data_IF_894143051881
#
_entry.id   IF_894143051881
#
_cell.length_a   1.000
_cell.length_b   1.000
_cell.length_c   1.000
_cell.angle_alpha   90.00
_cell.angle_beta   90.00
_cell.angle_gamma   90.00
#
_symmetry.space_group_name_H-M   'P 1'
#
loop_
_entity.id
_entity.type
_entity.pdbx_description
1 polymer ?
#
# COMPACT_ATOMS: atom_id res chain seq x y z
N UNK A 1 3.45 -18.36 12.73
CA UNK A 1 2.16 -17.73 12.12
C UNK A 1 2.36 -17.45 10.89
N UNK A 2 3.02 -16.41 10.81
CA UNK A 2 2.79 -15.95 9.33
C UNK A 2 3.17 -16.88 8.10
N UNK A 3 3.29 -17.72 8.29
CA UNK A 3 3.75 -19.32 7.25
C UNK A 3 2.30 -19.87 6.94
N UNK A 4 1.33 -19.48 8.15
CA UNK A 4 0.44 -19.55 7.48
C UNK A 4 -0.99 -19.10 6.49
N UNK A 5 -0.42 -17.58 6.64
CA UNK A 5 -1.08 -16.74 5.72
C UNK A 5 -0.50 -16.66 3.85
N UNK A 6 0.72 -17.90 3.84
CA UNK A 6 1.03 -17.81 2.05
C UNK A 6 1.06 -19.39 2.51
N UNK A 7 0.16 -20.41 2.48
CA UNK A 7 0.03 -21.47 2.11
C UNK A 7 0.73 -22.27 0.82
N UNK A 8 0.93 -21.54 -0.44
CA UNK A 8 1.49 -21.74 -1.58
C UNK A 8 2.92 -21.17 -1.39
N UNK A 9 3.07 -20.67 -0.15
CA UNK A 9 5.42 -20.50 -0.35
C UNK A 9 5.96 -21.52 -0.47
N UNK A 10 7.21 -21.28 -1.60
CA UNK A 10 8.40 -21.96 -1.84
C UNK A 10 8.87 -22.81 -0.64
N UNK A 11 9.14 -24.02 -0.26
CA UNK A 11 9.86 -24.15 0.89
C UNK A 11 11.34 -24.51 0.79
N UNK A 12 12.57 -24.65 1.10
CA UNK A 12 11.99 -23.60 2.64
C UNK A 12 11.58 -22.29 2.68
N UNK A 13 11.16 -21.39 3.41
CA UNK A 13 10.88 -20.12 3.23
C UNK A 13 11.46 -19.32 4.54
N UNK A 14 12.27 -18.17 3.75
CA UNK A 14 12.81 -17.49 4.36
C UNK A 14 11.82 -16.18 5.60
N UNK A 15 12.09 -15.90 6.57
CA UNK A 15 11.79 -14.65 7.29
C UNK A 15 11.80 -13.47 6.23
N UNK A 16 12.26 -13.26 5.56
CA UNK A 16 12.11 -12.29 4.68
C UNK A 16 11.12 -12.71 3.67
N UNK A 17 10.75 -13.71 3.14
CA UNK A 17 9.87 -14.24 2.75
C UNK A 17 8.24 -13.77 2.54
N UNK A 18 8.80 -13.12 4.02
CA UNK A 18 7.12 -13.33 4.45
C UNK A 18 6.68 -12.11 5.12
N UNK A 19 7.53 -11.09 4.49
CA UNK A 19 7.55 -9.56 4.95
C UNK A 19 6.31 -9.09 5.25
N UNK A 20 4.69 -9.50 4.39
CA UNK A 20 4.09 -8.52 4.48
C UNK A 20 3.25 -9.36 5.43
N UNK A 21 2.85 -10.56 5.71
CA UNK A 21 2.73 -11.07 6.62
C UNK A 21 2.74 -11.04 7.89
N UNK A 22 4.13 -11.23 7.92
CA UNK A 22 4.86 -10.70 9.33
C UNK A 22 4.05 -9.19 10.03
N UNK A 23 3.88 -8.71 9.27
CA UNK A 23 3.49 -7.04 8.91
C UNK A 23 2.06 -7.65 9.57
N UNK A 24 1.43 -8.12 8.85
CA UNK A 24 -0.17 -8.66 9.53
C UNK A 24 -0.38 -8.78 10.35
N UNK A 25 0.77 -9.79 11.26
CA UNK A 25 0.81 -9.96 12.40
C UNK A 25 1.26 -9.19 13.79
N UNK A 26 1.50 -7.96 13.02
CA UNK A 26 2.11 -7.11 14.14
C UNK A 26 3.67 -6.66 14.51
N UNK A 27 4.28 -7.12 13.20
CA UNK A 27 5.59 -7.31 13.77
C UNK A 27 6.36 -5.79 13.30
N UNK A 28 6.60 -5.44 14.26
CA UNK A 28 7.09 -3.25 13.68
C UNK A 28 8.51 -4.13 13.24
N UNK A 29 9.79 -4.54 12.99
CA UNK A 29 10.73 -5.01 12.80
C UNK A 29 10.13 -5.48 10.95
N UNK A 30 9.24 -6.21 10.90
CA UNK A 30 9.04 -5.95 9.29
C UNK A 30 8.40 -4.59 8.46
N UNK A 31 7.73 -4.24 9.38
CA UNK A 31 6.87 -3.07 9.09
C UNK A 31 8.16 -2.25 8.79
N UNK A 32 9.22 -1.89 9.34
CA UNK A 32 10.17 -0.95 9.45
C UNK A 32 11.40 -1.41 7.77
N UNK A 33 11.34 -2.60 7.73
CA UNK A 33 12.32 -3.27 6.51
C UNK A 33 11.38 -2.85 5.26
N UNK A 34 10.32 -3.07 5.15
CA UNK A 34 9.28 -2.98 3.78
C UNK A 34 9.25 -1.53 3.84
N UNK A 35 9.38 -0.80 4.36
CA UNK A 35 9.19 0.64 4.35
C UNK A 35 10.82 1.39 3.85
N UNK A 36 11.73 0.46 4.55
CA UNK A 36 13.44 1.32 4.28
C UNK A 36 13.89 0.33 2.88
N UNK A 37 13.39 -0.65 2.31
CA UNK A 37 13.45 -1.87 1.49
C UNK A 37 12.88 -1.13 0.04
N UNK A 38 11.98 -0.76 0.12
CA UNK A 38 10.64 -1.13 -0.61
C UNK A 38 10.47 0.67 -0.90
N UNK A 39 9.99 1.25 -0.30
CA UNK A 39 8.64 2.20 -0.17
C UNK A 39 10.19 3.78 -0.38
N UNK A 40 11.29 3.56 0.74
CA UNK A 40 12.12 4.90 0.66
C UNK A 40 12.52 4.60 -0.61
N UNK A 41 13.01 3.87 -1.32
CA UNK A 41 13.68 3.56 -2.72
C UNK A 41 13.15 4.12 -4.16
N UNK A 42 11.57 3.87 -3.76
CA UNK A 42 11.01 4.28 -4.66
C UNK A 42 10.59 5.82 -4.33
N UNK A 43 10.67 5.89 -3.88
CA UNK A 43 10.25 7.81 -3.06
C UNK A 43 11.47 8.57 -3.63
N UNK A 44 12.69 8.46 -3.23
CA UNK A 44 13.59 8.73 -3.69
C UNK A 44 13.94 9.06 -5.09
N UNK A 45 12.96 8.43 -5.82
CA UNK A 45 12.85 8.91 -7.48
C UNK A 45 11.37 8.66 -7.13
N UNK A 46 10.58 9.84 -7.04
CA UNK A 46 9.22 10.17 -7.22
C UNK A 46 8.16 9.59 -8.60
N UNK A 47 8.91 9.85 -9.96
CA UNK A 47 8.23 9.16 -11.08
C UNK A 47 8.52 7.44 -10.62
N UNK A 48 9.01 6.87 -10.13
CA UNK A 48 9.61 5.68 -10.10
C UNK A 48 8.08 5.34 -8.86
N UNK A 49 7.90 5.95 -7.98
CA UNK A 49 6.92 5.72 -6.79
C UNK A 49 5.41 6.05 -7.59
N UNK A 50 5.08 7.52 -8.66
CA UNK A 50 4.09 7.38 -8.84
C UNK A 50 3.55 6.27 -9.99
N UNK A 51 4.84 5.60 -11.10
CA UNK A 51 4.38 4.59 -11.72
C UNK A 51 4.23 3.34 -11.31
N UNK A 52 4.80 3.18 -10.32
CA UNK A 52 4.36 1.77 -9.44
C UNK A 52 3.02 2.08 -9.11
N UNK A 53 2.56 2.98 -8.17
CA UNK A 53 1.30 3.02 -8.15
C UNK A 53 0.14 2.87 -8.72
N UNK A 54 0.56 3.82 -9.74
CA UNK A 54 -0.24 3.98 -10.74
C UNK A 54 -0.96 2.45 -11.40
N UNK A 55 0.07 1.78 -11.72
CA UNK A 55 0.18 0.67 -12.19
C UNK A 55 -0.65 -0.32 -11.27
N UNK A 56 -0.51 -0.34 -9.93
CA UNK A 56 -1.15 -1.53 -9.34
C UNK A 56 -2.59 -0.76 -8.97
N UNK A 57 -2.94 0.30 -9.08
CA UNK A 57 -4.05 0.79 -9.13
C UNK A 57 -4.85 0.45 -10.67
N UNK A 58 -3.84 0.21 -11.38
CA UNK A 58 -4.62 -0.01 -12.89
C UNK A 58 -5.09 -1.59 -12.96
N UNK A 59 -4.30 -2.60 -11.94
CA UNK A 59 -4.64 -3.31 -12.06
C UNK A 59 -3.62 -4.39 -12.75
N UNK A 60 -2.21 -3.45 -12.98
CA UNK A 60 -1.64 -3.85 -13.74
C UNK A 60 -1.41 -3.84 -15.21
N UNK A 61 -2.13 -2.96 -15.43
CA UNK A 61 -2.45 -2.64 -17.33
C UNK A 61 -1.72 -1.54 -17.80
N UNK A 62 -1.04 -2.05 -18.49
CA UNK A 62 0.56 -1.18 -18.79
C UNK A 62 -0.30 -0.04 -19.31
N UNK A 63 -1.21 -0.49 -20.47
CA UNK A 63 -1.91 0.40 -21.57
C UNK A 63 -2.66 1.52 -20.41
N UNK A 64 -3.20 0.96 -19.68
CA UNK A 64 -4.04 1.79 -18.62
C UNK A 64 -3.03 3.25 -17.60
N UNK A 65 -2.07 2.59 -17.24
CA UNK A 65 -0.75 3.28 -16.48
C UNK A 65 -0.30 4.16 -17.54
N UNK A 66 0.06 3.85 -18.60
CA UNK A 66 0.59 4.87 -19.89
C UNK A 66 -0.61 6.09 -19.83
N UNK A 67 -1.55 5.87 -20.66
CA UNK A 67 -2.72 6.68 -20.27
C UNK A 67 -3.24 7.74 -19.19
N UNK A 68 -2.91 6.75 -17.89
CA UNK A 68 -3.15 7.77 -16.41
C UNK A 68 -1.68 8.82 -16.30
N UNK A 69 -0.67 8.59 -16.61
CA UNK A 69 0.38 9.13 -16.31
C UNK A 69 0.80 10.29 -17.70
N UNK A 70 -0.42 9.99 -18.81
CA UNK A 70 0.51 11.07 -19.97
C UNK A 70 1.72 10.54 -20.51
N UNK A 71 2.04 9.37 -20.58
CA UNK A 71 3.78 8.78 -21.06
C UNK A 71 3.45 7.67 -22.66
N UNK A 72 4.20 7.49 -22.83
CA UNK A 72 4.11 6.43 -23.86
C UNK A 72 4.57 4.90 -22.69
N UNK A 73 3.58 3.57 -23.23
CA UNK A 73 3.46 2.62 -22.81
C UNK A 73 5.47 1.74 -22.53
N UNK A 74 6.39 2.36 -23.30
CA UNK A 74 7.76 2.37 -23.14
C UNK A 74 8.66 2.68 -22.35
N UNK A 75 7.65 3.99 -21.72
CA UNK A 75 8.47 4.67 -20.86
C UNK A 75 7.68 3.91 -19.35
N UNK A 76 6.54 3.84 -19.25
CA UNK A 76 6.02 2.48 -17.78
C UNK A 76 6.94 1.53 -17.97
N UNK A 77 7.20 0.75 -19.03
CA UNK A 77 8.09 -0.79 -18.96
C UNK A 77 9.29 -0.16 -18.47
N UNK A 78 10.29 1.17 -18.94
CA UNK A 78 11.68 1.13 -18.23
C UNK A 78 11.30 1.68 -16.90
N UNK A 79 10.39 2.25 -16.49
CA UNK A 79 9.98 2.77 -14.99
C UNK A 79 9.65 1.63 -13.70
N UNK A 80 8.96 0.71 -14.55
CA UNK A 80 8.87 -0.84 -13.62
C UNK A 80 10.02 -1.43 -13.65
N UNK A 81 11.03 -1.66 -14.87
CA UNK A 81 11.91 -2.18 -14.34
C UNK A 81 12.94 -1.73 -13.76
N UNK A 82 13.44 -0.34 -13.31
CA UNK A 82 13.92 0.52 -12.31
C UNK A 82 13.44 0.34 -11.44
N UNK A 83 12.57 0.34 -11.29
CA UNK A 83 11.53 -0.09 -9.62
C UNK A 83 11.92 -1.27 -9.24
N UNK A 84 12.01 -2.35 -10.35
CA UNK A 84 12.20 -3.37 -9.58
C UNK A 84 14.02 -3.64 -9.17
N UNK A 85 14.82 -2.84 -10.07
CA UNK A 85 16.08 -2.79 -9.43
C UNK A 85 16.63 -2.25 -8.34
N UNK A 86 15.71 -1.01 -7.46
CA UNK A 86 15.93 -0.46 -6.96
C UNK A 86 14.98 -0.62 -5.43
N UNK A 87 13.84 -1.65 -6.15
CA UNK A 87 13.49 -1.86 -4.36
C UNK A 87 13.67 -3.72 -4.43
N UNK A 88 13.63 -4.17 -5.26
CA UNK A 88 14.81 -5.69 -5.36
C UNK A 88 13.12 -6.54 -5.22
N UNK A 89 12.03 -5.84 -5.88
CA UNK A 89 10.53 -6.81 -6.49
C UNK A 89 10.09 -6.35 -7.44
N UNK A 90 9.56 -7.32 -8.38
CA UNK A 90 9.19 -7.65 -10.01
C UNK A 90 7.57 -6.91 -9.53
N UNK A 91 7.45 -5.66 -9.77
CA UNK A 91 5.63 -5.39 -9.36
C UNK A 91 5.10 -6.38 -10.94
N UNK A 92 5.28 -6.84 -11.80
CA UNK A 92 4.60 -7.73 -12.57
C UNK A 92 4.76 -8.91 -12.25
N UNK A 93 5.13 -9.75 -10.90
CA UNK A 93 4.84 -10.71 -10.42
C UNK A 93 3.62 -10.96 -9.56
N UNK A 94 2.83 -11.55 -9.62
CA UNK A 94 1.57 -10.89 -8.29
C UNK A 94 2.06 -11.42 -6.72
N UNK A 95 2.96 -11.90 -6.35
CA UNK A 95 3.62 -11.91 -5.18
C UNK A 95 4.35 -10.24 -4.64
N UNK A 96 5.17 -10.67 -5.75
CA UNK A 96 5.99 -9.19 -5.75
C UNK A 96 5.06 -7.60 -5.64
N UNK A 97 3.89 -8.05 -6.27
CA UNK A 97 2.96 -6.85 -6.13
C UNK A 97 2.19 -6.58 -5.03
N UNK A 98 2.01 -8.17 -3.98
CA UNK A 98 1.38 -7.80 -3.11
C UNK A 98 2.34 -7.24 -2.02
N UNK A 99 3.87 -7.73 -2.22
CA UNK A 99 5.12 -7.15 -1.06
C UNK A 99 4.76 -5.35 -1.45
N UNK A 100 4.77 -4.81 -2.94
CA UNK A 100 5.18 -3.53 -3.08
C UNK A 100 3.69 -2.95 -2.94
N UNK A 101 2.68 -3.35 -2.57
CA UNK A 101 1.23 -2.51 -2.35
C UNK A 101 1.58 -2.84 -0.63
N UNK A 102 1.66 -3.61 0.18
CA UNK A 102 1.82 -3.71 1.65
C UNK A 102 3.08 -2.27 1.67
N UNK A 103 3.71 -2.73 1.06
CA UNK A 103 4.92 -1.48 1.77
C UNK A 103 4.78 -0.11 1.33
N UNK A 104 3.86 0.05 0.19
CA UNK A 104 3.46 1.75 -0.10
C UNK A 104 2.24 1.73 1.13
N UNK A 105 1.58 1.19 1.12
CA UNK A 105 0.52 1.33 2.32
C UNK A 105 1.37 1.62 3.52
N UNK A 106 2.13 1.46 4.38
CA UNK A 106 2.88 1.41 5.56
C UNK A 106 3.77 2.85 5.31
N UNK A 107 3.74 2.82 3.69
CA UNK A 107 4.98 4.34 3.15
C UNK A 107 4.04 5.63 3.82
N UNK A 108 2.53 5.37 2.99
CA UNK A 108 1.93 6.57 2.83
C UNK A 108 1.24 6.72 4.78
N UNK A 109 0.91 5.57 5.43
CA UNK A 109 0.63 5.46 7.14
C UNK A 109 1.96 6.11 7.97
N UNK A 110 3.12 6.12 7.11
CA UNK A 110 4.19 6.95 7.85
C UNK A 110 4.95 8.48 8.28
N UNK A 111 4.57 8.62 6.11
CA UNK A 111 4.37 9.94 5.66
C UNK A 111 3.21 10.76 6.15
N UNK A 112 1.85 10.18 6.15
CA UNK A 112 0.81 11.22 6.73
C UNK A 112 1.12 11.89 7.89
N UNK A 113 0.39 12.94 8.06
CA UNK A 113 0.59 13.66 9.50
C UNK A 113 -1.18 12.58 10.06
N UNK A 114 -1.29 12.55 11.32
CA UNK A 114 -2.46 11.85 11.87
C UNK A 114 -3.34 12.87 11.53
N UNK A 115 -3.94 12.71 10.17
CA UNK A 115 -5.33 13.37 10.36
C UNK A 115 -6.33 12.23 11.12
N UNK A 116 -6.49 12.62 12.37
CA UNK A 116 -7.21 12.06 13.51
C UNK A 116 -8.69 11.78 12.56
N UNK A 117 -9.07 10.68 11.88
CA UNK A 117 -10.51 9.74 11.38
C UNK A 117 -11.38 10.75 11.89
N UNK A 118 -12.38 11.27 11.70
CA UNK A 118 -13.32 11.74 12.63
C UNK A 118 -13.58 10.21 13.36
N UNK A 119 -13.91 10.00 14.73
CA UNK A 119 -14.61 9.33 15.11
C UNK A 119 -16.34 9.20 14.88
N UNK A 120 -16.84 8.62 13.59
CA UNK A 120 -18.02 8.50 14.05
C UNK A 120 -18.66 8.16 15.11
N UNK A 121 -19.08 9.10 15.81
CA UNK A 121 -20.08 9.27 17.21
C UNK A 121 -21.32 8.30 16.21
N UNK A 122 -20.77 6.74 16.49
CA UNK A 122 -21.81 5.85 16.03
C UNK A 122 -22.38 5.84 17.70
N UNK A 123 -23.78 6.43 18.13
CA UNK A 123 -24.20 6.24 19.02
C UNK A 123 -24.75 7.65 19.91
N UNK A 124 -24.57 9.15 19.06
CA UNK A 124 -25.80 9.96 19.22
C UNK A 124 -26.93 9.70 18.64
N UNK A 125 -27.39 8.56 18.26
CA UNK A 125 -28.82 8.49 18.36
C UNK A 125 -29.61 9.66 19.02
N UNK A 126 -30.22 10.34 17.92
CA UNK A 126 -31.36 11.38 18.45
C UNK A 126 -31.98 11.66 19.38
N UNK A 127 -31.82 11.60 21.03
CA UNK A 127 -32.75 11.36 21.94
C UNK A 127 -32.90 12.85 22.04
N UNK A 128 -33.10 13.71 21.31
CA UNK A 128 -33.66 15.06 21.03
C UNK A 128 -35.31 14.95 20.29
N UNK A 129 -35.48 14.70 21.37
CA UNK A 129 -36.92 15.15 21.80
C UNK A 129 -36.93 16.47 21.75
N UNK A 130 -37.42 17.31 20.93
CA UNK A 130 -37.54 18.83 20.56
C UNK A 130 -39.07 18.93 22.01
N UNK A 131 -38.39 19.52 22.97
CA UNK A 131 -39.86 19.99 23.79
C UNK A 131 -39.72 21.39 23.34
N UNK A 132 -40.91 21.30 22.30
CA UNK A 132 -41.32 22.94 21.84
C UNK A 132 -41.84 23.31 23.27
N UNK A 133 -41.12 24.26 23.89
CA UNK A 133 -42.40 24.75 24.91
C UNK A 133 -43.37 25.70 24.22
N UNK A 134 -44.64 25.11 24.88
CA UNK A 134 -45.96 25.71 24.72
C UNK A 134 -45.83 27.23 25.17
N UNK A 135 -45.40 28.13 24.55
CA UNK A 135 -46.23 29.54 24.80
C UNK A 135 -48.05 30.09 25.00
N UNK A 136 -47.91 29.92 25.93
CA UNK A 136 -49.66 30.60 26.17
C UNK A 136 -49.37 31.87 25.49
#
# INVERSE_FOLDING_TARGET
MAVRAWPEAPRPVLADDLLPERVLAGDTPARRRLVDTVHRPLEASGALLETVATYLSCGGALEATARALFVHPNTVRYRLRRAGEVCGYDVTDPRDAYVVRVALALGRLSGAPRRALPVRADGEAASGAAVVPTQL
#
